data_IF_473699319376
#
_entry.id   IF_473699319376
#
_cell.length_a   1.000
_cell.length_b   1.000
_cell.length_c   1.000
_cell.angle_alpha   90.00
_cell.angle_beta   90.00
_cell.angle_gamma   90.00
#
_symmetry.space_group_name_H-M   'P 1'
#
loop_
_entity.id
_entity.type
_entity.pdbx_description
1 polymer ?
#
# COMPACT_ATOMS: atom_id res chain seq x y z
N UNK A 1 -38.25 -16.39 -19.98
CA UNK A 1 -38.02 -15.48 -19.26
C UNK A 1 -39.39 -15.34 -18.41
N UNK A 2 -39.50 -15.88 -17.16
CA UNK A 2 -40.07 -14.65 -15.98
C UNK A 2 -38.97 -14.07 -15.40
N UNK A 3 -39.09 -12.35 -15.85
CA UNK A 3 -37.92 -11.27 -15.26
C UNK A 3 -38.98 -11.58 -13.89
N UNK A 4 -38.32 -11.30 -12.64
CA UNK A 4 -38.65 -11.16 -11.41
C UNK A 4 -39.59 -10.01 -10.84
N UNK A 5 -40.71 -10.59 -11.82
CA UNK A 5 -41.95 -9.61 -10.58
C UNK A 5 -42.47 -9.65 -9.82
N UNK A 6 -43.45 -8.61 -9.19
CA UNK A 6 -43.47 -8.38 -7.84
C UNK A 6 -44.06 -10.05 -7.39
N UNK A 7 -44.94 -10.35 -8.26
CA UNK A 7 -45.10 -12.25 -7.99
C UNK A 7 -43.80 -12.86 -7.34
N UNK A 8 -42.87 -12.70 -8.40
CA UNK A 8 -41.58 -13.67 -8.03
C UNK A 8 -40.48 -13.18 -6.55
N UNK A 9 -40.96 -11.63 -6.87
CA UNK A 9 -40.11 -10.76 -5.24
C UNK A 9 -41.01 -11.64 -4.17
N UNK A 10 -42.25 -11.70 -3.82
CA UNK A 10 -43.28 -12.24 -2.80
C UNK A 10 -42.94 -14.09 -2.92
N UNK A 11 -42.70 -14.50 -3.56
CA UNK A 11 -41.74 -15.94 -3.91
C UNK A 11 -40.34 -16.10 -3.41
N UNK A 12 -39.48 -15.25 -3.98
CA UNK A 12 -38.31 -15.34 -3.19
C UNK A 12 -38.36 -14.89 -1.69
N UNK A 13 -39.06 -13.84 -1.23
CA UNK A 13 -39.13 -13.73 0.25
C UNK A 13 -39.50 -14.73 1.05
N UNK A 14 -40.44 -15.52 0.69
CA UNK A 14 -40.98 -16.47 1.34
C UNK A 14 -39.83 -18.07 1.68
N UNK A 15 -38.72 -18.06 0.41
CA UNK A 15 -37.81 -18.91 0.44
C UNK A 15 -37.42 -18.90 2.20
N UNK A 16 -37.01 -18.17 2.57
CA UNK A 16 -36.37 -17.74 3.75
C UNK A 16 -37.05 -17.05 4.81
N UNK A 17 -36.09 -17.45 6.16
CA UNK A 17 -37.50 -16.67 7.12
C UNK A 17 -36.76 -15.53 7.90
N UNK A 18 -37.41 -14.62 8.01
CA UNK A 18 -37.05 -13.42 8.74
C UNK A 18 -36.17 -13.71 10.24
N UNK A 19 -36.34 -15.03 10.97
CA UNK A 19 -35.51 -15.03 11.84
C UNK A 19 -34.30 -15.52 11.74
N UNK A 20 -34.03 -16.41 10.60
CA UNK A 20 -32.31 -16.83 9.92
C UNK A 20 -31.78 -15.43 9.06
N UNK A 21 -32.78 -14.31 8.89
CA UNK A 21 -32.24 -13.01 8.85
C UNK A 21 -31.41 -12.64 9.79
N UNK A 22 -31.96 -12.45 10.74
CA UNK A 22 -31.57 -11.81 11.89
C UNK A 22 -30.52 -12.72 12.64
N UNK A 23 -30.04 -13.62 12.15
CA UNK A 23 -29.03 -14.26 12.54
C UNK A 23 -27.60 -13.53 12.21
N UNK A 24 -27.80 -13.08 10.96
CA UNK A 24 -26.78 -12.18 10.51
C UNK A 24 -26.29 -11.18 11.34
N UNK A 25 -24.67 -11.50 11.92
CA UNK A 25 -24.09 -10.47 12.46
C UNK A 25 -24.08 -9.32 12.50
N UNK A 26 -24.37 -8.30 11.58
CA UNK A 26 -24.70 -7.13 11.07
C UNK A 26 -26.09 -6.68 12.21
N UNK A 27 -26.88 -7.32 11.60
CA UNK A 27 -28.33 -6.96 12.06
C UNK A 27 -28.23 -7.17 13.26
N UNK A 28 -28.16 -8.29 14.12
CA UNK A 28 -27.58 -8.66 15.40
C UNK A 28 -27.63 -7.23 15.98
N UNK A 29 -26.11 -6.66 15.51
CA UNK A 29 -25.83 -5.89 16.46
C UNK A 29 -26.59 -4.41 16.28
N UNK A 30 -26.80 -4.44 15.15
CA UNK A 30 -27.85 -3.09 15.00
C UNK A 30 -29.18 -3.02 15.44
N UNK A 31 -29.49 -3.77 15.81
CA UNK A 31 -30.87 -4.38 16.72
C UNK A 31 -30.81 -4.33 18.32
N UNK A 32 -29.55 -4.85 18.71
CA UNK A 32 -29.06 -4.25 19.99
C UNK A 32 -28.79 -2.93 20.40
N UNK A 33 -28.36 -2.23 19.41
CA UNK A 33 -27.54 -0.89 19.58
C UNK A 33 -28.86 0.14 19.18
N UNK A 34 -30.30 -0.18 18.96
CA UNK A 34 -31.06 0.20 18.60
C UNK A 34 -31.44 0.93 17.51
N UNK A 35 -30.43 0.71 16.54
CA UNK A 35 -30.40 0.80 15.03
C UNK A 35 -31.28 0.53 14.00
N UNK A 36 -32.14 1.20 12.95
CA UNK A 36 -33.29 1.03 12.10
C UNK A 36 -32.30 0.45 11.13
N UNK A 37 -33.68 -0.49 10.98
CA UNK A 37 -33.09 -1.70 9.88
C UNK A 37 -33.87 -1.29 9.10
N UNK A 38 -33.91 -0.87 7.15
CA UNK A 38 -35.14 -1.11 6.47
C UNK A 38 -35.42 -1.96 6.27
N UNK A 39 -37.07 -2.12 5.52
CA UNK A 39 -36.98 -3.21 4.62
C UNK A 39 -36.09 -4.12 3.87
N UNK A 40 -35.55 -3.69 2.86
CA UNK A 40 -34.68 -3.10 1.50
C UNK A 40 -33.38 -3.96 2.03
N UNK A 41 -33.26 -3.94 3.16
CA UNK A 41 -31.90 -4.30 3.88
C UNK A 41 -31.75 -5.91 3.63
N UNK A 42 -33.13 -6.37 4.31
CA UNK A 42 -33.39 -7.73 4.05
C UNK A 42 -33.67 -8.18 2.50
N UNK A 43 -34.27 -7.57 1.62
CA UNK A 43 -33.69 -7.70 0.42
C UNK A 43 -32.68 -8.34 -0.58
N UNK A 44 -31.90 -7.46 0.00
CA UNK A 44 -30.46 -7.85 -0.86
C UNK A 44 -29.83 -9.41 -0.92
N UNK A 45 -29.66 -9.48 0.44
CA UNK A 45 -28.80 -11.46 0.64
C UNK A 45 -29.92 -12.12 -0.46
N UNK A 46 -31.44 -11.78 -0.21
CA UNK A 46 -32.23 -13.10 -1.25
C UNK A 46 -32.05 -12.37 -2.67
N UNK A 47 -32.26 -11.01 -3.78
CA UNK A 47 -31.59 -10.60 -4.52
C UNK A 47 -30.09 -11.34 -5.35
N UNK A 48 -29.29 -11.05 -4.32
CA UNK A 48 -28.18 -11.47 -4.67
C UNK A 48 -27.95 -13.08 -4.68
N UNK A 49 -28.49 -13.53 -4.19
CA UNK A 49 -28.75 -14.75 -3.98
C UNK A 49 -29.36 -15.55 -4.85
N UNK A 50 -30.32 -15.19 -5.46
CA UNK A 50 -31.17 -15.46 -6.75
C UNK A 50 -30.59 -15.15 -7.69
N UNK A 51 -29.54 -14.07 -8.26
CA UNK A 51 -28.56 -13.63 -9.60
C UNK A 51 -27.80 -15.41 -9.33
N UNK A 52 -27.25 -15.88 -8.63
CA UNK A 52 -26.85 -17.39 -8.48
C UNK A 52 -27.79 -18.49 -9.15
N UNK A 53 -29.34 -18.42 -8.64
CA UNK A 53 -30.30 -19.33 -9.31
C UNK A 53 -30.08 -18.87 -10.40
N UNK A 54 -30.49 -17.36 -11.25
CA UNK A 54 -30.01 -17.56 -12.29
C UNK A 54 -28.81 -17.38 -13.46
N UNK A 55 -27.86 -17.64 -12.91
CA UNK A 55 -26.60 -17.53 -13.52
C UNK A 55 -26.24 -18.83 -13.53
N UNK A 56 -27.10 -20.36 -12.96
CA UNK A 56 -26.81 -21.47 -12.32
C UNK A 56 -25.06 -21.33 -12.45
N UNK A 57 -24.92 -20.46 -11.00
CA UNK A 57 -23.29 -20.50 -10.34
C UNK A 57 -22.84 -21.49 -9.84
N UNK A 58 -21.72 -22.30 -10.66
CA UNK A 58 -21.07 -23.57 -9.96
C UNK A 58 -19.80 -22.87 -9.16
N UNK A 59 -19.30 -21.70 -9.08
CA UNK A 59 -18.69 -21.19 -7.92
C UNK A 59 -18.92 -20.00 -7.58
N UNK A 60 -19.48 -19.28 -6.48
CA UNK A 60 -19.19 -17.39 -6.31
C UNK A 60 -18.19 -17.48 -5.36
N UNK A 61 -17.46 -16.52 -6.00
CA UNK A 61 -16.50 -15.62 -4.79
C UNK A 61 -16.75 -14.63 -4.41
N UNK A 62 -16.07 -14.55 -3.05
CA UNK A 62 -16.23 -13.12 -2.54
C UNK A 62 -15.86 -12.68 -1.25
N UNK A 63 -15.96 -11.62 -0.66
CA UNK A 63 -14.69 -11.42 0.49
C UNK A 63 -14.83 -12.20 2.12
N UNK A 64 -14.47 -11.95 2.80
CA UNK A 64 -14.80 -13.12 3.84
C UNK A 64 -16.38 -12.19 4.94
N UNK A 65 -16.01 -10.76 4.20
CA UNK A 65 -17.80 -9.95 5.18
C UNK A 65 -19.16 -10.51 4.29
N UNK A 66 -19.00 -11.41 3.19
CA UNK A 66 -19.96 -11.81 2.31
C UNK A 66 -20.67 -13.13 2.43
N UNK A 67 -19.94 -13.89 3.52
CA UNK A 67 -20.31 -14.89 4.27
C UNK A 67 -22.22 -15.27 4.01
N UNK A 68 -22.74 -14.12 4.80
CA UNK A 68 -24.01 -15.01 4.40
C UNK A 68 -24.86 -14.92 3.07
N UNK A 69 -24.62 -13.64 2.61
CA UNK A 69 -25.16 -13.77 0.92
C UNK A 69 -24.06 -14.49 -0.05
N UNK A 70 -23.06 -14.96 0.12
CA UNK A 70 -22.94 -16.40 -0.46
C UNK A 70 -23.23 -17.33 -0.13
N UNK A 71 -23.87 -17.88 0.82
CA UNK A 71 -24.31 -19.22 1.69
C UNK A 71 -26.12 -18.98 1.60
N UNK A 72 -26.99 -17.73 0.95
CA UNK A 72 -27.86 -17.39 0.75
C UNK A 72 -27.99 -18.06 -0.88
N UNK A 73 -26.82 -17.98 -1.35
CA UNK A 73 -26.93 -17.81 -3.07
C UNK A 73 -27.07 -19.48 -2.80
N UNK A 74 -26.50 -20.39 -2.55
CA UNK A 74 -26.49 -21.44 -2.06
C UNK A 74 -27.60 -22.37 -1.89
N UNK A 75 -28.18 -21.79 -0.78
CA UNK A 75 -29.95 -21.89 -0.09
C UNK A 75 -30.63 -22.09 -1.02
N UNK A 76 -30.65 -20.69 -1.89
CA UNK A 76 -31.64 -20.88 -2.45
C UNK A 76 -31.88 -21.73 -3.88
N UNK A 77 -30.60 -21.80 -4.79
CA UNK A 77 -29.85 -22.85 -5.88
C UNK A 77 -30.74 -24.25 -5.10
N UNK A 78 -30.72 -24.19 -3.77
CA UNK A 78 -31.42 -25.83 -3.31
C UNK A 78 -33.26 -25.72 -3.57
N UNK A 79 -33.45 -24.69 -2.73
CA UNK A 79 -34.49 -24.12 -2.81
C UNK A 79 -35.50 -24.13 -4.18
N UNK A 80 -35.03 -23.80 -5.24
CA UNK A 80 -34.85 -23.57 -6.37
C UNK A 80 -34.67 -24.80 -7.69
N UNK A 81 -34.25 -26.00 -6.79
CA UNK A 81 -33.55 -27.11 -7.32
C UNK A 81 -32.90 -27.10 -8.61
N UNK A 82 -32.07 -26.33 -8.63
CA UNK A 82 -31.56 -25.82 -9.62
C UNK A 82 -30.42 -26.74 -10.37
N UNK A 83 -30.16 -28.07 -9.31
CA UNK A 83 -29.52 -29.36 -9.91
C UNK A 83 -28.28 -29.13 -8.56
N UNK A 84 -27.14 -28.97 -9.08
CA UNK A 84 -25.92 -28.48 -8.10
C UNK A 84 -25.51 -26.93 -7.53
N UNK A 85 -25.74 -27.17 -5.94
CA UNK A 85 -25.06 -25.93 -5.13
C UNK A 85 -23.67 -25.39 -5.67
N UNK A 86 -23.48 -24.10 -5.37
CA UNK A 86 -22.82 -23.41 -5.97
C UNK A 86 -21.59 -23.52 -4.23
N UNK A 87 -20.06 -24.12 -5.29
CA UNK A 87 -19.13 -24.00 -4.14
C UNK A 87 -18.36 -22.11 -3.89
N UNK A 88 -18.23 -22.16 -2.82
CA UNK A 88 -17.97 -20.58 -2.07
C UNK A 88 -16.72 -20.65 -1.69
N UNK A 89 -15.60 -19.23 -2.57
CA UNK A 89 -14.58 -19.29 -2.24
C UNK A 89 -14.63 -17.71 -1.60
N UNK A 90 -14.38 -18.26 -0.46
CA UNK A 90 -14.02 -16.80 0.62
C UNK A 90 -12.51 -15.70 0.21
N UNK A 91 -12.26 -14.86 -0.19
CA UNK A 91 -10.99 -14.08 0.33
C UNK A 91 -10.71 -13.19 1.29
N UNK A 92 -9.65 -13.19 2.24
CA UNK A 92 -9.60 -12.61 3.17
C UNK A 92 -9.84 -10.62 2.90
N UNK A 93 -10.14 -10.33 3.59
CA UNK A 93 -10.00 -8.77 3.51
C UNK A 93 -8.44 -7.84 3.29
N UNK A 94 -8.37 -7.11 2.43
CA UNK A 94 -7.74 -6.43 2.40
C UNK A 94 -7.40 -5.39 3.55
N UNK A 95 -6.45 -5.02 4.61
CA UNK A 95 -6.08 -4.21 5.52
C UNK A 95 -5.74 -2.85 4.40
N UNK A 96 -6.75 -1.44 4.92
CA UNK A 96 -6.21 -0.42 4.32
C UNK A 96 -4.88 0.54 4.77
N UNK A 97 -4.87 1.72 4.34
CA UNK A 97 -3.58 2.12 4.55
C UNK A 97 -2.99 2.54 5.87
N UNK A 98 -4.22 2.26 6.98
CA UNK A 98 -4.08 2.15 8.37
C UNK A 98 -3.52 0.90 9.18
N UNK A 99 -3.44 -0.60 8.16
CA UNK A 99 -2.87 -1.58 8.45
C UNK A 99 -3.77 -2.50 9.93
N UNK A 100 -5.14 -1.11 9.85
CA UNK A 100 -6.14 -1.76 11.03
C UNK A 100 -6.80 -2.53 10.75
N UNK A 101 -7.85 -1.19 9.95
CA UNK A 101 -8.93 -1.54 9.13
C UNK A 101 -8.79 -2.18 8.21
N UNK A 102 -10.37 -2.83 7.46
CA UNK A 102 -10.47 -3.07 6.19
C UNK A 102 -10.10 -1.94 5.39
N UNK A 103 -9.59 -2.35 4.08
CA UNK A 103 -9.81 -0.97 3.12
C UNK A 103 -11.30 -0.53 2.43
N UNK A 104 -11.52 0.98 3.25
CA UNK A 104 -12.52 1.56 2.71
C UNK A 104 -12.68 2.56 2.17
N UNK A 105 -13.49 3.30 1.25
CA UNK A 105 -13.61 4.81 0.95
C UNK A 105 -14.10 5.49 2.18
N UNK A 106 -15.02 5.34 3.29
CA UNK A 106 -15.06 5.77 4.00
C UNK A 106 -14.49 6.53 5.49
N UNK A 107 -13.31 5.74 5.40
CA UNK A 107 -12.36 5.40 5.86
C UNK A 107 -10.94 6.35 5.47
N UNK A 108 -10.94 6.67 4.43
CA UNK A 108 -9.86 7.78 3.39
C UNK A 108 -9.25 6.33 3.76
N UNK A 109 -8.73 5.23 3.94
CA UNK A 109 -7.67 4.20 4.25
C UNK A 109 -7.31 3.76 2.64
N UNK A 110 -7.53 4.06 1.59
CA UNK A 110 -8.13 3.13 0.44
C UNK A 110 -6.87 3.74 -0.41
N UNK A 111 -6.76 2.72 -1.53
CA UNK A 111 -6.13 2.97 -2.72
C UNK A 111 -7.05 2.65 -3.85
N UNK A 112 -8.10 3.61 -4.84
CA UNK A 112 -9.08 3.64 -5.66
C UNK A 112 -8.43 2.88 -7.00
N UNK A 113 -8.74 1.60 -7.42
CA UNK A 113 -8.02 1.16 -8.89
C UNK A 113 -8.33 2.21 -10.11
N UNK A 114 -8.61 3.44 -10.37
CA UNK A 114 -8.82 4.56 -10.88
C UNK A 114 -8.10 5.88 -10.72
N UNK A 115 -7.13 5.75 -9.67
CA UNK A 115 -6.94 6.89 -9.21
C UNK A 115 -4.87 6.84 -10.09
N UNK A 116 -4.31 8.18 -10.24
CA UNK A 116 -3.48 8.48 -11.01
C UNK A 116 -2.57 7.92 -10.99
N UNK A 117 -1.50 7.14 -11.83
CA UNK A 117 -0.26 6.76 -11.34
C UNK A 117 1.02 7.11 -9.92
N UNK A 118 1.13 7.92 -10.07
CA UNK A 118 1.46 9.01 -8.94
C UNK A 118 0.95 8.42 -7.49
N UNK A 119 -0.06 8.91 -7.35
CA UNK A 119 -0.98 8.61 -5.91
C UNK A 119 -1.12 6.97 -5.70
N UNK A 120 -1.54 6.21 -6.62
CA UNK A 120 -1.53 5.05 -6.22
C UNK A 120 -0.01 4.54 -5.94
N UNK A 121 1.45 4.44 -6.55
CA UNK A 121 2.40 4.48 -6.06
C UNK A 121 2.75 4.90 -5.00
N UNK A 122 2.06 6.74 -4.71
CA UNK A 122 2.78 7.10 -3.37
C UNK A 122 2.10 6.71 -2.05
N UNK A 123 1.05 5.99 -2.25
CA UNK A 123 -0.03 5.32 -1.38
C UNK A 123 0.27 3.99 -0.90
N UNK A 124 0.79 3.36 -2.02
CA UNK A 124 0.96 1.72 -1.58
C UNK A 124 2.32 2.33 -1.40
N UNK A 125 3.20 3.05 -1.17
CA UNK A 125 4.82 3.27 -0.91
C UNK A 125 4.46 3.54 0.90
N UNK A 126 3.21 3.94 1.14
CA UNK A 126 2.55 5.07 2.81
C UNK A 126 2.53 3.61 3.70
N UNK A 127 2.43 2.48 3.14
CA UNK A 127 2.03 1.15 4.34
C UNK A 127 2.91 0.58 4.81
N UNK A 128 3.01 0.52 6.61
CA UNK A 128 3.75 -0.12 6.97
C UNK A 128 5.04 -1.27 6.05
N UNK A 129 6.09 -1.41 6.87
CA UNK A 129 6.68 -2.56 6.36
C UNK A 129 6.61 -3.90 7.27
N UNK A 130 5.65 -4.01 7.96
CA UNK A 130 4.84 -5.40 8.39
C UNK A 130 3.62 -5.55 7.74
N UNK A 131 2.75 -4.36 7.21
CA UNK A 131 1.99 -4.92 6.60
C UNK A 131 1.86 -4.99 5.15
N UNK A 132 3.05 -4.60 4.30
CA UNK A 132 3.57 -4.72 2.91
C UNK A 132 3.81 -6.49 2.79
N UNK A 133 4.17 -7.25 3.39
CA UNK A 133 3.72 -8.75 3.52
C UNK A 133 2.45 -8.95 2.94
N UNK A 134 1.38 -8.85 3.90
CA UNK A 134 -0.22 -8.95 3.74
C UNK A 134 -0.60 -8.37 2.28
N UNK A 135 -0.08 -7.22 1.75
CA UNK A 135 -0.35 -6.75 0.66
C UNK A 135 0.64 -7.75 -0.58
N UNK A 136 1.41 -8.14 -0.31
CA UNK A 136 2.23 -9.11 -1.07
C UNK A 136 1.36 -10.17 -1.42
N UNK A 137 1.12 -11.06 -0.42
CA UNK A 137 0.32 -12.17 -0.53
C UNK A 137 -1.14 -12.34 -1.31
N UNK A 138 -1.71 -11.31 -1.25
CA UNK A 138 -3.34 -10.69 -1.69
C UNK A 138 -2.92 -10.26 -2.72
N UNK A 139 -2.45 -9.31 -3.12
CA UNK A 139 -2.17 -8.47 -4.46
C UNK A 139 -1.14 -8.82 -5.03
N UNK A 140 0.07 -9.72 -4.91
CA UNK A 140 1.16 -9.39 -5.90
C UNK A 140 0.79 -10.80 -6.81
N UNK A 141 1.67 -10.85 -7.76
CA UNK A 141 1.67 -12.18 -9.01
C UNK A 141 3.03 -12.91 -8.42
N UNK A 142 3.38 -12.64 -7.04
CA UNK A 142 4.77 -13.53 -6.40
C UNK A 142 3.94 -14.98 -6.11
N UNK A 143 4.58 -15.93 -6.08
CA UNK A 143 3.89 -17.30 -5.22
C UNK A 143 4.41 -16.84 -3.92
N UNK A 144 3.70 -17.83 -2.86
CA UNK A 144 3.67 -17.62 -1.80
C UNK A 144 5.52 -18.19 -1.27
N UNK A 145 6.31 -18.96 -1.94
CA UNK A 145 7.59 -18.83 -1.80
C UNK A 145 8.60 -18.06 -2.25
N UNK A 146 8.11 -17.09 -3.25
CA UNK A 146 8.87 -16.11 -3.89
C UNK A 146 8.81 -14.72 -2.55
N UNK A 147 7.45 -15.09 -2.00
CA UNK A 147 7.38 -13.73 -0.93
C UNK A 147 8.10 -14.31 0.49
N UNK A 148 8.38 -15.40 0.93
CA UNK A 148 8.89 -15.78 2.09
C UNK A 148 10.60 -15.89 1.70
N UNK A 149 11.31 -16.15 0.43
CA UNK A 149 12.62 -15.77 0.28
C UNK A 149 12.68 -14.39 0.12
N UNK A 150 11.47 -13.16 -0.41
CA UNK A 150 12.01 -12.01 -0.03
C UNK A 150 11.70 -11.70 1.78
N UNK A 151 10.85 -11.96 2.33
CA UNK A 151 10.91 -11.53 3.54
C UNK A 151 12.55 -12.59 4.22
N UNK A 152 12.75 -13.17 3.74
CA UNK A 152 14.17 -13.50 4.49
C UNK A 152 14.97 -13.30 4.25
N UNK A 153 15.33 -12.37 2.97
CA UNK A 153 16.09 -11.63 2.49
C UNK A 153 16.17 -10.07 3.04
N UNK A 154 14.59 -9.66 3.20
CA UNK A 154 15.03 -8.24 4.36
C UNK A 154 15.11 -8.41 5.22
N UNK A 155 14.55 -9.73 6.55
CA UNK A 155 15.54 -10.22 7.28
C UNK A 155 16.75 -10.59 7.72
N UNK A 156 17.73 -10.72 7.05
CA UNK A 156 19.03 -11.08 6.61
C UNK A 156 19.52 -9.59 6.34
N UNK A 157 18.98 -8.60 6.24
CA UNK A 157 19.54 -7.44 5.88
C UNK A 157 20.11 -7.43 3.91
N UNK A 158 19.86 -8.72 3.44
CA UNK A 158 20.15 -8.41 2.03
C UNK A 158 19.43 -8.20 1.50
N UNK A 159 18.31 -7.87 1.42
CA UNK A 159 17.62 -6.86 0.92
C UNK A 159 16.72 -5.41 1.71
N UNK A 160 16.54 -4.46 0.75
CA UNK A 160 16.15 -3.27 2.07
C UNK A 160 14.41 -3.51 2.31
N UNK A 161 13.69 -3.21 3.13
CA UNK A 161 12.39 -3.26 2.73
C UNK A 161 12.10 -2.07 2.33
N UNK A 162 12.11 -0.86 2.19
CA UNK A 162 12.11 0.39 1.32
C UNK A 162 11.81 -0.55 0.06
N UNK A 163 12.88 -1.02 -0.84
CA UNK A 163 13.58 -1.24 -1.92
C UNK A 163 11.98 -2.48 -2.90
N UNK A 164 12.08 -3.27 -1.17
CA UNK A 164 10.81 -4.47 -1.59
C UNK A 164 9.28 -3.65 -1.21
N UNK A 165 8.82 -2.39 -0.35
CA UNK A 165 7.85 -1.21 -0.62
C UNK A 165 7.48 -1.01 -2.26
N UNK A 166 8.64 -0.41 -2.65
CA UNK A 166 8.81 0.32 -4.46
C UNK A 166 8.90 -0.64 -5.51
N UNK A 167 9.06 -1.79 -4.84
CA UNK A 167 8.66 -3.47 -5.85
C UNK A 167 7.65 -2.94 -5.78
N UNK A 168 7.00 -3.69 -4.72
CA UNK A 168 5.66 -3.52 -4.97
C UNK A 168 4.76 -2.57 -5.70
N UNK A 169 4.70 -1.12 -4.96
CA UNK A 169 4.23 -0.45 -5.52
C UNK A 169 4.08 0.29 -7.17
N UNK A 170 5.43 -0.34 -7.46
CA UNK A 170 6.02 -0.76 -8.91
C UNK A 170 4.82 -1.29 -9.71
N UNK A 171 4.86 -2.72 -9.09
CA UNK A 171 3.87 -4.08 -9.62
C UNK A 171 2.38 -3.48 -9.45
N UNK A 172 1.99 -2.72 -8.54
CA UNK A 172 0.32 -2.27 -8.05
C UNK A 172 0.73 -1.32 -9.42
N UNK A 173 1.11 -0.28 -9.07
CA UNK A 173 1.04 0.63 -10.40
C UNK A 173 1.25 0.35 -11.81
N UNK A 174 2.21 -0.42 -12.05
CA UNK A 174 2.08 -0.68 -13.42
C UNK A 174 0.81 -1.54 -14.18
N UNK A 175 0.32 -2.50 -13.18
CA UNK A 175 -1.07 -3.47 -13.18
C UNK A 175 -2.22 -2.73 -14.02
N UNK A 176 -2.07 -1.48 -13.06
CA UNK A 176 -3.46 -0.43 -13.57
C UNK A 176 -3.06 0.40 -14.44
N UNK A 177 -1.74 0.97 -14.48
CA UNK A 177 -1.34 1.89 -15.63
C UNK A 177 -0.05 1.48 -16.56
N UNK A 178 0.17 0.41 -16.92
CA UNK A 178 1.30 0.41 -17.42
C UNK A 178 2.56 0.35 -17.34
N UNK A 179 3.65 -0.42 -17.33
CA UNK A 179 4.90 -0.21 -17.29
C UNK A 179 6.07 1.60 -17.05
N UNK A 180 5.68 1.67 -18.25
CA UNK A 180 5.78 3.78 -18.50
C UNK A 180 5.77 4.08 -17.21
N UNK A 181 4.22 4.44 -17.05
CA UNK A 181 3.62 5.34 -16.12
C UNK A 181 4.03 5.09 -14.85
N UNK A 182 4.09 3.30 -14.41
CA UNK A 182 4.93 3.37 -13.16
C UNK A 182 6.63 3.69 -12.89
N UNK A 183 7.30 3.44 -14.11
CA UNK A 183 8.56 4.39 -13.80
C UNK A 183 8.61 5.55 -13.87
N UNK A 184 7.87 6.46 -14.55
CA UNK A 184 7.51 7.77 -14.01
C UNK A 184 7.33 7.92 -13.13
N UNK A 185 5.83 7.70 -12.33
CA UNK A 185 5.42 7.47 -10.61
C UNK A 185 6.85 7.58 -10.09
N UNK A 186 7.63 6.45 -9.76
CA UNK A 186 8.54 5.65 -9.01
C UNK A 186 9.88 6.93 -9.36
N UNK A 187 10.44 7.50 -10.74
CA UNK A 187 11.05 8.50 -10.92
C UNK A 187 10.64 9.91 -10.01
N UNK A 188 9.69 10.11 -10.34
CA UNK A 188 8.88 11.36 -9.76
C UNK A 188 8.62 11.56 -8.19
N UNK A 189 8.41 10.42 -7.57
CA UNK A 189 8.37 10.11 -5.85
C UNK A 189 10.06 10.38 -5.30
N UNK A 190 10.68 9.54 -5.87
CA UNK A 190 11.73 9.62 -5.59
C UNK A 190 13.01 11.05 -5.70
N UNK A 191 12.45 11.70 -6.77
CA UNK A 191 12.70 13.10 -6.95
C UNK A 191 12.51 14.03 -5.78
N UNK A 192 10.98 14.05 -5.73
CA UNK A 192 10.18 14.75 -4.66
C UNK A 192 10.49 14.68 -3.38
N UNK A 193 10.91 13.13 -3.02
CA UNK A 193 11.56 12.67 -1.79
C UNK A 193 12.83 13.45 -1.75
N UNK A 194 13.65 13.32 -2.77
CA UNK A 194 15.17 13.84 -2.36
C UNK A 194 15.15 15.40 -1.97
N UNK A 195 14.54 15.89 -2.97
CA UNK A 195 14.65 17.73 -2.82
C UNK A 195 13.72 17.96 -1.69
N UNK A 196 12.88 17.54 -1.09
CA UNK A 196 12.16 17.41 0.18
C UNK A 196 12.90 16.49 1.85
N UNK A 197 14.11 16.10 1.08
CA UNK A 197 15.18 15.44 1.77
C UNK A 197 16.28 17.19 2.08
N UNK A 198 16.23 17.88 1.17
CA UNK A 198 17.21 18.55 1.03
C UNK A 198 16.43 20.03 1.16
N UNK A 199 17.29 20.88 2.52
CA UNK A 199 16.54 21.69 2.61
C UNK A 199 16.36 23.12 1.84
N UNK A 200 15.44 23.64 1.26
CA UNK A 200 15.12 25.00 0.28
C UNK A 200 16.40 25.85 0.87
N UNK A 201 16.29 25.80 1.92
CA UNK A 201 17.93 27.57 2.52
C UNK A 201 18.61 26.48 3.00
N UNK A 202 19.66 26.42 2.28
CA UNK A 202 21.01 26.28 2.54
C UNK A 202 22.28 26.94 2.58
N UNK A 203 23.29 27.21 4.16
CA UNK A 203 24.04 27.87 3.90
C UNK A 203 25.16 27.77 3.01
N UNK A 204 25.45 28.89 1.99
CA UNK A 204 26.34 28.82 0.96
C UNK A 204 27.54 29.44 1.51
N UNK A 205 28.45 28.47 0.59
CA UNK A 205 29.90 29.18 1.54
C UNK A 205 31.07 29.10 0.08
N UNK A 206 31.78 29.66 -0.10
CA UNK A 206 32.67 30.10 -1.22
C UNK A 206 34.61 29.33 -0.36
N UNK A 207 35.23 28.20 -0.78
CA UNK A 207 36.43 27.87 -0.78
C UNK A 207 37.01 27.58 -1.57
N UNK A 208 38.35 27.81 -1.19
CA UNK A 208 39.32 27.66 -2.40
C UNK A 208 39.85 26.03 -2.76
N UNK A 209 39.66 26.33 -4.30
CA UNK A 209 40.29 24.60 -4.79
C UNK A 209 41.48 24.54 -4.57
N UNK A 210 42.74 23.60 -3.97
CA UNK A 210 41.72 22.08 -4.41
C UNK A 210 41.03 21.87 -2.37
N UNK A 211 40.36 21.91 -2.02
CA UNK A 211 40.28 21.59 -0.76
C UNK A 211 39.57 20.24 -0.18
N UNK A 212 40.56 19.89 1.02
CA UNK A 212 40.21 18.98 1.90
C UNK A 212 39.13 18.30 2.08
N UNK A 213 38.21 17.57 1.88
CA UNK A 213 36.82 17.20 2.51
C UNK A 213 36.55 17.63 4.13
N UNK A 214 37.52 17.06 4.83
CA UNK A 214 37.45 17.38 5.95
C UNK A 214 37.30 18.55 6.69
N UNK A 215 38.48 19.25 5.67
CA UNK A 215 38.76 20.72 5.89
C UNK A 215 37.31 21.58 5.82
N UNK A 216 36.73 21.32 4.52
CA UNK A 216 35.42 21.81 4.32
C UNK A 216 34.34 21.74 5.08
N UNK A 217 34.22 20.51 5.31
CA UNK A 217 32.85 20.13 6.70
C UNK A 217 33.06 20.63 7.76
N UNK A 218 34.35 21.26 7.98
CA UNK A 218 34.71 21.85 9.49
C UNK A 218 34.38 23.40 9.22
N UNK A 219 35.08 23.92 7.78
CA UNK A 219 35.06 25.40 7.29
C UNK A 219 33.70 25.83 7.50
N UNK A 220 32.56 24.61 6.93
CA UNK A 220 31.24 24.78 6.83
C UNK A 220 30.58 24.71 8.04
N UNK A 221 30.64 24.35 9.51
CA UNK A 221 30.24 24.64 10.78
C UNK A 221 29.23 22.79 10.31
N UNK A 222 29.67 21.89 9.90
CA UNK A 222 29.03 20.77 9.63
C UNK A 222 29.63 19.67 10.58
N UNK A 223 31.04 19.98 10.78
CA UNK A 223 31.29 19.06 12.28
C UNK A 223 32.28 20.21 12.67
N UNK A 224 32.02 19.94 14.05
CA UNK A 224 32.77 20.91 14.87
C UNK A 224 34.64 21.29 14.82
N UNK A 225 34.97 20.02 14.79
CA UNK A 225 36.36 19.84 14.07
C UNK A 225 36.51 18.64 13.22
N UNK A 226 37.88 18.94 12.48
CA UNK A 226 38.21 17.84 11.44
C UNK A 226 38.70 16.62 12.06
N UNK A 227 39.13 16.46 13.48
CA UNK A 227 38.61 15.02 13.66
C UNK A 227 37.38 14.49 14.31
N UNK A 228 36.52 15.84 14.32
CA UNK A 228 34.90 14.90 14.69
C UNK A 228 34.99 14.50 12.56
N UNK A 229 34.92 15.44 11.80
CA UNK A 229 34.45 15.04 10.05
C UNK A 229 35.17 13.52 9.76
N UNK A 230 36.40 13.15 9.78
CA UNK A 230 37.37 12.33 10.11
C UNK A 230 36.10 11.17 10.39
N UNK A 231 35.28 10.95 11.95
CA UNK A 231 34.91 10.18 12.63
C UNK A 231 33.53 10.17 11.62
N UNK A 232 32.99 11.16 10.86
CA UNK A 232 31.67 11.26 10.52
C UNK A 232 31.90 10.42 9.28
N UNK A 233 32.88 10.37 8.62
CA UNK A 233 33.20 10.02 7.37
C UNK A 233 33.38 8.60 7.44
N UNK A 234 34.37 7.95 8.59
CA UNK A 234 34.32 6.50 9.01
C UNK A 234 33.05 5.77 9.37
N UNK A 235 31.84 6.69 10.29
CA UNK A 235 30.96 6.14 10.45
C UNK A 235 29.87 6.55 9.45
N UNK A 236 30.19 6.38 7.93
CA UNK A 236 29.20 6.55 7.05
C UNK A 236 28.34 7.52 6.98
N UNK A 237 28.45 8.85 7.60
CA UNK A 237 27.67 9.41 7.95
C UNK A 237 27.57 10.86 6.92
N UNK A 238 29.33 11.09 6.00
CA UNK A 238 28.81 12.21 5.28
C UNK A 238 28.62 11.34 3.95
N UNK A 239 27.82 12.57 2.66
CA UNK A 239 27.38 12.74 1.29
C UNK A 239 27.59 13.84 0.93
N UNK A 240 28.40 13.62 -0.13
CA UNK A 240 28.39 15.36 -1.71
C UNK A 240 27.19 14.41 -2.29
N UNK A 241 26.47 15.13 -2.59
CA UNK A 241 25.57 15.85 -3.43
C UNK A 241 24.57 13.77 -3.00
N UNK A 242 23.80 14.05 -2.08
CA UNK A 242 23.08 12.85 -1.40
C UNK A 242 24.05 11.46 -1.69
N UNK A 243 25.20 11.52 -2.67
CA UNK A 243 26.37 10.55 -2.39
C UNK A 243 27.00 10.07 -1.29
N UNK A 244 27.27 8.90 -0.65
CA UNK A 244 27.61 8.42 0.33
C UNK A 244 29.42 8.58 0.33
N UNK A 245 30.24 8.96 0.92
CA UNK A 245 31.88 9.02 0.88
C UNK A 245 32.31 8.02 2.04
N UNK A 246 33.41 7.57 1.76
CA UNK A 246 34.35 6.35 2.57
C UNK A 246 35.50 7.31 2.64
N UNK A 247 36.23 8.00 1.53
CA UNK A 247 37.85 8.51 1.59
C UNK A 247 37.54 9.68 2.35
N UNK A 248 38.30 9.82 3.59
CA UNK A 248 38.98 10.72 4.31
C UNK A 248 40.03 11.61 3.23
N UNK A 249 40.64 11.36 2.65
CA UNK A 249 41.47 12.04 1.91
C UNK A 249 41.29 12.92 0.55
N UNK A 250 39.70 12.72 0.21
CA UNK A 250 39.10 13.32 -0.88
C UNK A 250 39.56 15.31 -0.64
N UNK A 251 39.84 15.42 -1.95
CA UNK A 251 40.48 16.91 -2.35
C UNK A 251 38.88 17.10 -3.44
N UNK A 252 38.39 17.93 -3.06
CA UNK A 252 37.41 18.81 -4.02
C UNK A 252 37.96 19.70 -4.82
N UNK A 253 38.05 19.48 -5.93
CA UNK A 253 38.63 20.59 -7.22
C UNK A 253 37.35 21.58 -7.13
N UNK A 254 37.87 22.56 -8.73
CA UNK A 254 36.91 23.06 -8.71
C UNK A 254 35.28 23.40 -8.80
N UNK A 255 34.39 23.67 -8.27
CA UNK A 255 33.10 22.93 -8.78
C UNK A 255 31.83 23.24 -7.54
N UNK A 256 30.85 23.42 -7.82
CA UNK A 256 29.64 23.47 -7.08
C UNK A 256 29.30 22.40 -6.02
N UNK A 257 28.99 21.96 -4.95
CA UNK A 257 28.89 20.63 -4.35
C UNK A 257 27.72 21.26 -3.43
N UNK A 258 27.19 19.92 -2.70
CA UNK A 258 26.18 20.03 -1.34
C UNK A 258 26.68 18.41 -0.52
N UNK A 259 27.47 19.70 0.34
CA UNK A 259 27.49 18.63 1.45
C UNK A 259 26.66 18.05 2.77
N UNK A 260 26.63 17.24 2.97
CA UNK A 260 25.72 16.54 3.75
C UNK A 260 26.13 16.01 5.09
N UNK A 261 26.30 16.36 6.52
CA UNK A 261 26.31 15.44 7.57
C UNK A 261 25.27 14.80 8.24
N UNK A 262 24.90 13.51 8.55
CA UNK A 262 23.93 13.07 8.90
C UNK A 262 22.08 13.33 7.97
N UNK A 263 21.27 13.24 8.82
CA UNK A 263 19.71 13.90 8.43
C UNK A 263 19.35 15.54 8.08
N UNK A 264 20.22 16.02 8.37
CA UNK A 264 19.61 17.47 9.33
C UNK A 264 20.64 18.95 8.91
N UNK A 265 22.17 18.34 8.68
CA UNK A 265 23.09 19.48 8.53
C UNK A 265 23.82 19.24 7.06
N UNK A 266 23.59 20.36 6.71
CA UNK A 266 23.72 20.53 4.95
C UNK A 266 24.70 22.34 4.66
N UNK A 267 25.00 22.27 3.47
CA UNK A 267 25.99 23.11 3.30
C UNK A 267 26.48 23.18 1.60
N UNK A 268 25.53 24.24 1.08
CA UNK A 268 26.34 24.40 -0.20
C UNK A 268 27.71 24.79 -0.54
N UNK A 269 28.64 24.54 -1.16
CA UNK A 269 29.81 25.14 -1.62
C UNK A 269 30.23 25.26 -2.76
N UNK A 270 30.88 26.39 -3.27
CA UNK A 270 31.49 26.57 -4.25
C UNK A 270 32.73 26.55 -4.09
N UNK A 271 33.29 26.20 -4.89
CA UNK A 271 35.19 25.47 -4.44
C UNK A 271 35.29 26.50 -5.98
N UNK A 272 36.44 27.14 -5.60
CA UNK A 272 36.81 28.07 -6.71
C UNK A 272 38.71 28.34 -6.77
#
# INVERSE_FOLDING_TARGET
SNELGAAGMIELTSTFSVARMLERDDFEKRIKAGNPISISEFMYPLLQGYDSVAMKCDIEMGGTDQKFNLLMGRTLQRTYNIGKEQAVIMMPLLEGLDGVNKMSKSLGNYIGVTENANDMFAKTLSISDELMWRWYELLSTKTLGEIEELMNDVNSGKYHPKKAKEDLAYEITARYHGEEAAKAAMAEFNSVHSQNQLPTDMKEFSLKAPIWIVEALSQCGLSESNSQARRDIKANAVSINQEKISDEQLKLGAGEYILQVGKRKFAKIKVE
#
